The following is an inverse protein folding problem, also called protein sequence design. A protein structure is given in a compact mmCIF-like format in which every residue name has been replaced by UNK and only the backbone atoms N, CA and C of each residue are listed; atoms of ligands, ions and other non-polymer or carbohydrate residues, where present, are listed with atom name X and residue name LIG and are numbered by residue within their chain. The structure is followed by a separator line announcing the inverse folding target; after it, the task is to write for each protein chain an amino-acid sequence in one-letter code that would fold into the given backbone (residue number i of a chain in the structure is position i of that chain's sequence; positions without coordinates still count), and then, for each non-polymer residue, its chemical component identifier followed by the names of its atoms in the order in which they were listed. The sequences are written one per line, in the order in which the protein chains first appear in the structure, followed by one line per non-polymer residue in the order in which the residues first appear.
data_IF_273965970093
#
_entry.id   IF_273965970093
#
_cell.length_a   1.000
_cell.length_b   1.000
_cell.length_c   1.000
_cell.angle_alpha   90.00
_cell.angle_beta   90.00
_cell.angle_gamma   90.00
#
_symmetry.space_group_name_H-M   'P 1'
#
loop_
_entity.id
_entity.type
_entity.pdbx_description
1 polymer ?
#
# COMPACT_ATOMS: atom_id res chain seq x y z
N UNK A 1 -9.62 -14.21 8.30
CA UNK A 1 -8.30 -13.93 9.03
C UNK A 1 -8.59 -12.43 9.48
N UNK A 2 -8.69 -12.12 10.87
CA UNK A 2 -9.43 -10.83 11.49
C UNK A 2 -7.81 -9.48 10.80
N UNK A 3 -9.05 -8.65 10.33
CA UNK A 3 -8.36 -7.34 9.72
C UNK A 3 -7.04 -6.94 10.80
N UNK A 4 -7.35 -6.84 11.90
CA UNK A 4 -6.69 -6.65 13.25
C UNK A 4 -5.37 -7.29 13.62
N UNK A 5 -5.53 -8.14 13.36
CA UNK A 5 -4.17 -9.31 12.83
C UNK A 5 -3.43 -9.45 12.27
N UNK A 6 -4.02 -9.21 10.84
CA UNK A 6 -3.17 -8.69 9.98
C UNK A 6 -2.24 -7.26 10.23
N UNK A 7 -3.07 -6.11 10.28
CA UNK A 7 -2.46 -4.86 10.74
C UNK A 7 -1.24 -5.31 12.07
N UNK A 8 -2.04 -5.75 12.72
CA UNK A 8 -0.73 -6.18 14.05
C UNK A 8 0.22 -6.93 13.14
N UNK A 9 0.21 -8.02 12.38
CA UNK A 9 1.89 -8.61 11.98
C UNK A 9 2.52 -7.38 11.18
N UNK A 10 1.62 -6.88 9.90
CA UNK A 10 2.31 -5.60 9.28
C UNK A 10 3.39 -5.23 9.83
N UNK A 11 2.50 -4.30 11.08
CA UNK A 11 3.80 -3.57 12.23
C UNK A 11 4.65 -3.96 13.16
N UNK A 12 4.74 -5.22 13.16
CA UNK A 12 5.83 -5.76 14.19
C UNK A 12 6.93 -6.58 12.92
N UNK A 13 6.39 -6.44 11.52
CA UNK A 13 7.48 -6.93 10.53
C UNK A 13 8.74 -5.89 10.95
N UNK A 14 8.86 -4.69 10.71
CA UNK A 14 9.84 -3.56 10.98
C UNK A 14 10.10 -3.75 11.79
N UNK A 15 9.95 -4.53 13.45
CA UNK A 15 10.34 -4.54 14.43
C UNK A 15 11.65 -5.16 14.34
N UNK A 16 11.25 -6.60 13.60
CA UNK A 16 11.99 -7.96 13.79
C UNK A 16 12.75 -8.12 13.00
N UNK A 17 12.73 -7.11 11.71
CA UNK A 17 14.48 -7.73 10.92
C UNK A 17 15.32 -7.00 11.83
N UNK A 18 16.64 -8.11 11.87
CA UNK A 18 17.34 -7.83 12.35
C UNK A 18 18.72 -6.43 12.31
N UNK A 19 18.34 -6.15 10.60
CA UNK A 19 19.24 -4.76 10.14
C UNK A 19 19.37 -3.90 11.18
N UNK A 20 19.76 -2.98 10.87
CA UNK A 20 20.22 -1.24 11.82
C UNK A 20 18.91 -0.68 11.40
N UNK A 21 19.11 -0.51 9.38
CA UNK A 21 18.42 0.55 8.86
C UNK A 21 17.53 -0.64 7.86
N UNK A 22 16.43 0.11 7.08
CA UNK A 22 15.86 -0.36 6.10
C UNK A 22 16.26 0.35 4.87
N UNK A 23 15.91 -0.35 3.32
CA UNK A 23 15.68 -0.16 2.62
C UNK A 23 14.44 0.21 1.53
N UNK A 24 13.82 1.22 1.34
CA UNK A 24 12.43 1.20 1.40
C UNK A 24 12.14 1.18 0.06
N UNK A 25 11.18 0.21 -0.35
CA UNK A 25 10.58 0.41 -1.89
C UNK A 25 9.23 0.63 -1.35
N UNK A 26 8.50 1.44 -2.23
CA UNK A 26 7.00 2.39 -2.32
C UNK A 26 6.55 1.81 -3.84
N UNK A 27 5.44 1.49 -3.28
CA UNK A 27 4.53 1.83 -4.59
C UNK A 27 2.88 1.01 -4.10
N UNK A 28 2.15 1.66 -5.11
CA UNK A 28 0.86 1.65 -5.13
C UNK A 28 -0.29 0.93 -6.45
N UNK A 29 -0.84 -0.24 -6.13
CA UNK A 29 -1.99 -0.57 -7.03
C UNK A 29 -3.54 0.01 -6.74
N UNK A 30 -4.01 -0.40 -7.63
CA UNK A 30 -5.14 -0.26 -8.07
C UNK A 30 -6.23 -0.91 -8.06
N UNK A 31 -7.03 -1.31 -6.96
CA UNK A 31 -7.69 -2.95 -7.31
C UNK A 31 -9.23 -2.51 -7.62
N UNK A 32 -9.69 -3.25 -8.43
CA UNK A 32 -11.50 -3.37 -8.39
C UNK A 32 -12.67 -4.04 -7.33
N UNK A 33 -13.10 -3.87 -7.19
CA UNK A 33 -13.70 -4.54 -5.85
C UNK A 33 -14.84 -5.68 -6.76
N UNK A 34 -15.33 -5.01 -8.12
CA UNK A 34 -16.14 -5.81 -8.83
C UNK A 34 -15.57 -6.37 -10.11
N UNK A 35 -16.49 -7.26 -10.87
CA UNK A 35 -15.90 -8.23 -11.89
C UNK A 35 -16.40 -7.27 -13.08
N UNK A 36 -15.32 -6.29 -13.70
CA UNK A 36 -15.15 -5.65 -15.11
C UNK A 36 -14.91 -4.32 -14.46
N UNK A 37 -14.17 -4.09 -15.26
CA UNK A 37 -13.71 -2.48 -15.37
C UNK A 37 -14.83 -1.71 -15.03
N UNK A 38 -14.44 -0.29 -14.95
CA UNK A 38 -15.99 0.60 -15.19
C UNK A 38 -15.76 1.00 -16.50
N UNK A 39 -15.24 0.72 -17.54
CA UNK A 39 -15.49 0.91 -19.05
C UNK A 39 -16.20 -0.08 -19.44
N UNK A 40 -16.05 -0.96 -19.27
CA UNK A 40 -16.77 -2.68 -19.08
C UNK A 40 -18.46 -2.38 -19.41
N UNK A 41 -18.92 -2.32 -17.91
CA UNK A 41 -20.03 -2.21 -17.55
C UNK A 41 -20.53 -0.35 -17.65
N UNK A 42 -19.73 0.60 -18.04
CA UNK A 42 -20.58 1.85 -18.51
C UNK A 42 -21.09 1.39 -20.31
N UNK A 43 -20.45 0.27 -21.38
CA UNK A 43 -20.80 0.28 -21.98
C UNK A 43 -22.30 -0.80 -22.34
N UNK A 44 -22.55 -1.34 -21.13
CA UNK A 44 -23.76 -2.51 -20.81
C UNK A 44 -24.28 -1.31 -20.00
N UNK A 45 -23.87 0.10 -19.85
CA UNK A 45 -25.35 0.57 -18.85
C UNK A 45 -25.66 0.18 -17.65
N UNK A 46 -24.37 -0.55 -17.06
CA UNK A 46 -24.26 -0.62 -15.36
C UNK A 46 -23.71 0.42 -14.42
N UNK A 47 -23.56 1.75 -15.14
CA UNK A 47 -22.55 2.22 -14.37
C UNK A 47 -22.83 2.71 -12.82
N UNK A 48 -24.10 2.12 -12.78
CA UNK A 48 -24.34 2.72 -11.13
C UNK A 48 -24.06 1.52 -9.85
N UNK A 49 -23.68 0.65 -10.86
CA UNK A 49 -23.37 -1.17 -9.60
C UNK A 49 -21.97 -0.46 -9.65
N UNK A 50 -21.20 0.55 -9.73
CA UNK A 50 -19.37 0.21 -9.55
C UNK A 50 -18.86 1.19 -8.24
N UNK A 51 -18.41 0.56 -7.38
CA UNK A 51 -17.35 1.32 -6.33
C UNK A 51 -16.44 1.53 -6.95
N UNK A 52 -15.76 3.20 -7.05
CA UNK A 52 -14.72 4.03 -7.82
C UNK A 52 -13.68 3.70 -7.24
N UNK A 53 -13.26 2.65 -7.11
CA UNK A 53 -11.71 2.13 -6.89
C UNK A 53 -11.15 1.83 -5.58
N UNK A 54 -10.15 0.84 -5.06
CA UNK A 54 -9.84 0.77 -3.64
C UNK A 54 -8.27 0.84 -4.33
N UNK A 55 -7.64 1.08 -4.03
CA UNK A 55 -6.17 1.56 -4.04
C UNK A 55 -5.14 1.12 -2.61
N UNK A 56 -3.89 0.00 -2.53
CA UNK A 56 -3.11 -0.27 -2.03
C UNK A 56 -1.64 0.52 -2.04
N UNK A 57 -1.37 1.11 -1.04
CA UNK A 57 -0.06 1.58 -1.05
C UNK A 57 0.88 0.11 0.19
N UNK A 58 1.72 0.04 -0.27
CA UNK A 58 2.74 -0.97 0.09
C UNK A 58 4.51 -0.15 0.76
N UNK A 59 5.10 -0.28 1.18
CA UNK A 59 6.13 -0.33 1.99
C UNK A 59 6.69 -1.23 2.01
N UNK A 60 8.09 -1.70 1.71
CA UNK A 60 8.74 -3.07 1.45
C UNK A 60 9.69 -2.86 1.60
N UNK A 61 10.46 -3.45 2.62
CA UNK A 61 12.06 -3.61 3.00
C UNK A 61 12.95 -4.27 1.57
N UNK A 62 13.76 -3.72 0.73
CA UNK A 62 14.24 -4.49 -0.67
C UNK A 62 15.50 -5.66 -0.46
N UNK A 63 15.66 -5.26 1.19
CA UNK A 63 16.87 -6.19 1.25
C UNK A 63 16.03 -7.73 1.57
N UNK A 64 15.28 -7.21 3.09
CA UNK A 64 14.74 -8.74 3.49
C UNK A 64 13.06 -9.12 2.75
N UNK A 65 12.70 -8.26 1.69
CA UNK A 65 11.57 -8.52 0.84
C UNK A 65 10.14 -8.50 2.04
N UNK A 66 10.12 -8.05 2.92
CA UNK A 66 9.16 -7.54 3.90
C UNK A 66 8.18 -6.45 3.56
N UNK A 67 7.19 -6.69 4.11
CA UNK A 67 5.96 -5.17 3.83
C UNK A 67 6.50 -4.96 5.56
N UNK A 68 6.41 -3.80 5.69
CA UNK A 68 7.02 -2.65 6.45
C UNK A 68 5.81 -1.86 7.12
N UNK A 69 4.93 -1.55 5.99
CA UNK A 69 3.70 -0.98 6.14
C UNK A 69 2.76 -0.98 4.79
N UNK A 70 1.29 -0.39 5.39
CA UNK A 70 0.09 -0.74 4.16
C UNK A 70 -0.44 0.19 4.51
N UNK A 71 -1.30 0.82 3.54
CA UNK A 71 -2.21 2.22 3.13
C UNK A 71 -3.76 1.67 2.09
N UNK A 72 -4.38 1.22 2.98
CA UNK A 72 -5.70 0.94 1.75
C UNK A 72 -6.75 2.16 2.07
N UNK A 73 -7.39 2.31 0.83
CA UNK A 73 -7.70 3.31 0.84
C UNK A 73 -9.12 3.32 -0.27
N UNK A 74 -10.35 3.76 0.13
CA UNK A 74 -11.29 3.78 -1.33
C UNK A 74 -11.65 5.25 -1.74
N UNK A 75 -10.48 5.58 -3.08
CA UNK A 75 -10.16 6.63 -4.00
C UNK A 75 -8.95 6.95 -4.90
N UNK A 76 -9.38 7.02 -5.82
CA UNK A 76 -8.78 6.70 -7.07
C UNK A 76 -7.67 8.03 -7.20
N UNK A 77 -6.86 8.70 -6.34
CA UNK A 77 -5.79 9.31 -5.65
C UNK A 77 -4.80 9.15 -6.56
N UNK A 78 -4.06 10.31 -6.35
CA UNK A 78 -2.33 9.77 -6.59
C UNK A 78 -1.56 8.91 -6.06
N UNK A 79 -0.60 8.51 -6.17
CA UNK A 79 0.21 6.82 -5.46
C UNK A 79 1.19 8.14 -4.34
N UNK A 80 1.31 9.41 -4.64
CA UNK A 80 2.57 10.31 -3.86
C UNK A 80 1.29 10.37 -2.91
N UNK A 81 0.58 10.49 -2.41
CA UNK A 81 -0.32 11.20 -1.25
C UNK A 81 -0.31 9.85 -0.04
N UNK A 82 -0.10 8.92 -0.10
CA UNK A 82 0.35 7.82 1.12
C UNK A 82 1.83 7.38 1.09
N UNK A 83 2.75 7.65 0.33
CA UNK A 83 4.37 7.80 0.98
C UNK A 83 4.11 8.35 1.77
N UNK A 84 4.40 9.73 1.95
CA UNK A 84 4.48 10.32 3.58
C UNK A 84 4.89 9.69 4.83
N UNK A 85 2.94 8.68 4.49
CA UNK A 85 2.39 8.05 5.43
C UNK A 85 2.72 6.87 5.84
N UNK A 86 3.53 6.12 4.58
CA UNK A 86 4.32 5.14 4.92
C UNK A 86 5.53 5.19 5.47
N UNK A 87 6.52 6.18 5.12
CA UNK A 87 7.88 6.28 5.54
C UNK A 87 7.45 6.69 6.93
N UNK A 88 6.87 7.86 7.36
CA UNK A 88 6.63 8.17 8.64
C UNK A 88 6.18 6.95 9.41
N UNK A 89 5.35 5.77 9.37
CA UNK A 89 4.90 4.88 9.58
C UNK A 89 6.13 3.86 10.04
N UNK A 90 6.83 3.66 9.02
CA UNK A 90 8.09 2.47 8.93
C UNK A 90 9.36 3.44 9.83
N UNK A 91 9.40 4.50 9.68
CA UNK A 91 10.45 5.47 10.37
C UNK A 91 9.92 5.54 11.96
N UNK A 92 8.94 5.45 12.30
CA UNK A 92 8.71 5.20 13.81
C UNK A 92 9.33 3.75 14.29
N UNK A 93 9.17 2.59 13.78
CA UNK A 93 9.53 1.07 14.30
C UNK A 93 11.38 1.55 13.95
N UNK A 94 11.23 2.14 12.78
CA UNK A 94 13.12 1.46 12.53
C UNK A 94 13.44 3.13 11.45
N UNK A 95 15.08 3.57 11.64
CA UNK A 95 15.52 3.97 10.73
C UNK A 95 15.41 3.52 9.80
N UNK A 96 14.85 4.30 8.42
CA UNK A 96 15.27 4.12 6.52
C UNK A 96 16.31 4.91 6.50
N UNK A 97 17.20 4.21 5.72
CA UNK A 97 17.79 5.00 4.84
C UNK A 97 18.10 5.49 3.82
N UNK A 98 17.39 4.63 2.88
CA UNK A 98 16.86 5.01 1.11
C UNK A 98 15.31 4.69 1.16
N UNK A 99 14.66 5.86 0.95
CA UNK A 99 13.63 5.26 0.19
C UNK A 99 13.88 5.09 -1.72
N UNK A 100 13.11 4.15 -2.40
CA UNK A 100 13.18 4.22 -3.96
C UNK A 100 11.27 3.80 -3.64
N UNK A 101 10.83 4.86 -5.12
CA UNK A 101 9.54 5.33 -5.51
C UNK A 101 9.84 5.84 -7.09
N UNK A 102 8.66 5.24 -7.55
CA UNK A 102 8.34 5.85 -9.03
C UNK A 102 8.15 6.91 -8.85
N UNK A 103 8.33 8.18 -10.05
CA UNK A 103 8.97 9.68 -9.89
C UNK A 103 6.94 9.87 -9.40
N UNK A 104 7.54 10.42 -8.16
CA UNK A 104 6.46 11.50 -7.73
C UNK A 104 5.80 12.52 -8.46
#
# INVERSE_FOLDING_TARGET
MNAKILYYLLENTSKNIKKKYLKLAIDATGLHIEDGSYHYHKELGETAKIRKNVKLSAAIDTQTQLVTAVKIRKSKASDTIDFKGLVKKTAKAKPIKIVVAERL
#
